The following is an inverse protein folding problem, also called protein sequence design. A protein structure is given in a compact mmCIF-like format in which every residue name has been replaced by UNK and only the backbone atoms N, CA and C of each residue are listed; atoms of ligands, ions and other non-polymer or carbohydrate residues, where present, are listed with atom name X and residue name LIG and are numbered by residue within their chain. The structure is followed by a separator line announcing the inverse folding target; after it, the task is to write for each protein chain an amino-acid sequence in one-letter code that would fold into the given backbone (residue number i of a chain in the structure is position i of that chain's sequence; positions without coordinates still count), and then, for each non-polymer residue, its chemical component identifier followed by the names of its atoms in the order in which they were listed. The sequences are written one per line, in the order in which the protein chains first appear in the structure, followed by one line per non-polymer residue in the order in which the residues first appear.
data_IF_477836638717
#
_entry.id   IF_477836638717
#
_cell.length_a   1.000
_cell.length_b   1.000
_cell.length_c   1.000
_cell.angle_alpha   90.00
_cell.angle_beta   90.00
_cell.angle_gamma   90.00
#
_symmetry.space_group_name_H-M   'P 1'
#
loop_
_entity.id
_entity.type
_entity.pdbx_description
1 polymer ?
#
# COMPACT_ATOMS: atom_id res chain seq x y z
N UNK A 1 -42.68 21.62 31.94
CA UNK A 1 -41.40 21.20 32.04
C UNK A 1 -40.31 19.94 31.80
N UNK A 2 -41.77 19.13 32.80
CA UNK A 2 -41.48 17.62 32.00
C UNK A 2 -41.35 16.71 31.32
N UNK A 3 -41.87 17.17 30.34
CA UNK A 3 -42.27 17.12 28.70
C UNK A 3 -40.81 17.44 28.15
N UNK A 4 -40.34 18.10 28.05
CA UNK A 4 -39.51 18.73 27.37
C UNK A 4 -38.15 18.14 27.46
N UNK A 5 -37.56 17.58 29.14
CA UNK A 5 -36.87 17.02 29.69
C UNK A 5 -36.62 15.49 29.21
N UNK A 6 -37.89 14.70 29.06
CA UNK A 6 -38.43 13.49 28.87
C UNK A 6 -37.86 13.38 27.04
N UNK A 7 -38.39 14.17 26.23
CA UNK A 7 -38.14 14.36 24.81
C UNK A 7 -36.23 14.65 24.61
N UNK A 8 -35.93 15.24 25.43
CA UNK A 8 -34.56 16.08 25.49
C UNK A 8 -33.60 14.37 26.02
N UNK A 9 -34.14 13.18 26.87
CA UNK A 9 -33.23 12.54 27.05
C UNK A 9 -33.55 10.86 26.06
N UNK A 10 -34.84 10.97 25.48
CA UNK A 10 -35.32 10.11 24.47
C UNK A 10 -34.27 10.15 23.60
N UNK A 11 -33.67 11.83 23.21
CA UNK A 11 -33.22 11.96 22.16
C UNK A 11 -31.61 11.66 22.06
N UNK A 12 -31.13 11.47 23.05
CA UNK A 12 -29.55 11.04 23.64
C UNK A 12 -29.88 10.30 23.59
N UNK A 13 -30.52 9.13 24.13
CA UNK A 13 -30.48 7.68 23.94
C UNK A 13 -30.27 7.29 22.82
N UNK A 14 -31.38 7.59 21.75
CA UNK A 14 -31.37 7.30 20.21
C UNK A 14 -29.98 7.37 19.81
N UNK A 15 -29.39 8.87 20.21
CA UNK A 15 -28.21 8.90 19.14
C UNK A 15 -27.31 7.82 19.67
N UNK A 16 -26.88 7.87 21.04
CA UNK A 16 -25.75 6.77 21.75
C UNK A 16 -26.42 5.28 20.90
N UNK A 17 -27.33 5.37 21.01
CA UNK A 17 -27.55 3.42 19.94
C UNK A 17 -27.33 3.44 18.59
N UNK A 18 -27.68 4.45 17.98
CA UNK A 18 -27.47 4.87 16.39
C UNK A 18 -25.56 4.30 16.67
N UNK A 19 -24.96 5.31 17.13
CA UNK A 19 -23.38 5.45 17.17
C UNK A 19 -23.04 4.77 17.30
N UNK A 20 -23.56 3.57 18.35
CA UNK A 20 -22.61 2.39 18.72
C UNK A 20 -23.26 1.42 17.47
N UNK A 21 -24.39 1.38 17.03
CA UNK A 21 -24.29 0.38 15.47
C UNK A 21 -23.34 0.97 14.12
N UNK A 22 -22.96 2.18 14.39
CA UNK A 22 -22.92 2.40 13.43
C UNK A 22 -21.04 2.28 13.53
N UNK A 23 -20.13 2.61 15.06
CA UNK A 23 -19.17 1.65 15.09
C UNK A 23 -18.79 0.27 14.86
N UNK A 24 -19.75 -0.09 15.57
CA UNK A 24 -19.89 -1.73 14.82
C UNK A 24 -20.14 -2.11 13.67
N UNK A 25 -20.62 -1.40 12.97
CA UNK A 25 -20.93 -1.89 11.72
C UNK A 25 -19.50 -1.35 10.53
N UNK A 26 -18.86 -0.32 11.12
CA UNK A 26 -17.47 0.05 10.50
C UNK A 26 -16.33 -0.44 10.74
N UNK A 27 -16.18 -1.54 11.98
CA UNK A 27 -15.66 -1.88 12.57
C UNK A 27 -15.54 -3.74 11.86
N UNK A 28 -16.56 -4.34 11.76
CA UNK A 28 -16.68 -5.20 11.10
C UNK A 28 -16.28 -4.95 9.60
N UNK A 29 -16.64 -4.55 9.06
CA UNK A 29 -16.41 -3.97 7.57
C UNK A 29 -14.44 -3.50 7.22
N UNK A 30 -14.13 -3.42 8.49
CA UNK A 30 -12.47 -3.26 8.68
C UNK A 30 -11.88 -4.78 8.38
N UNK A 31 -12.62 -5.10 9.45
CA UNK A 31 -12.31 -6.97 9.70
C UNK A 31 -12.76 -7.86 8.75
N UNK A 32 -13.48 -7.72 7.63
CA UNK A 32 -13.66 -8.22 7.11
C UNK A 32 -13.16 -7.85 5.89
N UNK A 33 -11.99 -6.77 5.68
CA UNK A 33 -11.62 -6.69 4.22
C UNK A 33 -12.33 -5.71 3.25
N UNK A 34 -13.61 -5.69 3.77
CA UNK A 34 -14.59 -5.34 2.60
C UNK A 34 -14.35 -3.11 2.38
N UNK A 35 -13.74 -3.32 1.74
CA UNK A 35 -13.53 -1.67 0.99
C UNK A 35 -14.38 -1.04 0.89
N UNK A 36 -15.29 -1.59 -0.26
CA UNK A 36 -16.38 -1.19 -1.30
C UNK A 36 -17.33 -0.42 -0.05
N UNK A 37 -17.50 -1.52 0.74
CA UNK A 37 -18.71 -1.19 1.54
C UNK A 37 -18.37 -0.25 2.75
N UNK A 38 -17.22 -0.50 3.22
CA UNK A 38 -16.47 0.58 4.37
C UNK A 38 -16.52 2.07 3.69
N UNK A 39 -16.28 2.51 2.33
CA UNK A 39 -16.40 3.76 1.79
C UNK A 39 -17.68 4.06 1.23
N UNK A 40 -18.89 3.08 0.89
CA UNK A 40 -20.21 3.37 1.08
C UNK A 40 -21.02 4.05 2.31
N UNK A 41 -20.19 3.02 3.44
CA UNK A 41 -20.91 3.14 4.63
C UNK A 41 -20.61 4.41 4.81
N UNK A 42 -19.05 4.92 5.16
CA UNK A 42 -18.45 6.04 5.36
C UNK A 42 -18.92 7.60 4.78
N UNK A 43 -19.59 7.36 3.31
CA UNK A 43 -20.47 8.36 2.85
C UNK A 43 -21.63 8.11 3.59
N UNK A 44 -22.69 7.28 3.62
CA UNK A 44 -23.38 7.50 4.19
C UNK A 44 -24.12 7.67 5.33
N UNK A 45 -22.77 7.70 6.40
CA UNK A 45 -23.15 7.64 7.83
C UNK A 45 -22.77 9.19 8.45
N UNK A 46 -23.16 9.82 8.98
CA UNK A 46 -23.44 11.03 9.74
C UNK A 46 -22.08 10.93 10.45
N UNK A 47 -21.06 12.29 10.20
CA UNK A 47 -19.67 12.18 10.71
C UNK A 47 -20.16 12.06 12.28
N UNK A 48 -21.20 12.66 13.45
CA UNK A 48 -21.16 12.55 14.78
C UNK A 48 -21.30 11.42 14.94
N UNK A 49 -22.09 10.23 14.13
CA UNK A 49 -22.71 9.19 14.43
C UNK A 49 -21.39 7.74 14.27
N UNK A 50 -20.55 8.30 13.98
CA UNK A 50 -18.88 7.28 13.94
C UNK A 50 -17.75 7.78 15.54
N UNK A 51 -17.87 7.03 15.90
CA UNK A 51 -16.35 7.44 17.13
C UNK A 51 -15.25 8.34 16.11
N UNK A 52 -14.24 9.45 16.49
CA UNK A 52 -13.76 9.89 15.81
C UNK A 52 -12.41 9.18 15.52
N UNK A 53 -12.10 7.76 16.47
CA UNK A 53 -11.03 7.37 16.08
C UNK A 53 -11.50 6.04 14.99
N UNK A 54 -12.59 5.10 14.81
CA UNK A 54 -12.95 4.36 14.28
C UNK A 54 -13.37 5.30 12.68
N UNK A 55 -13.95 6.39 12.56
CA UNK A 55 -14.12 7.08 11.48
C UNK A 55 -12.67 7.56 11.14
N UNK A 56 -11.46 8.23 11.66
CA UNK A 56 -10.30 8.24 11.11
C UNK A 56 -9.54 7.02 10.25
N UNK A 57 -9.32 5.63 11.34
CA UNK A 57 -8.61 4.47 11.31
C UNK A 57 -9.81 3.86 9.75
N UNK A 58 -11.03 3.79 9.51
CA UNK A 58 -11.64 3.70 8.41
C UNK A 58 -11.07 3.88 7.08
N UNK A 59 -11.62 5.77 7.44
CA UNK A 59 -11.07 6.67 5.85
C UNK A 59 -9.61 6.78 5.99
N UNK A 60 -8.69 6.14 7.01
CA UNK A 60 -6.87 5.77 6.54
C UNK A 60 -7.14 4.46 5.34
N UNK A 61 -7.67 3.93 5.99
CA UNK A 61 -7.57 2.05 5.04
C UNK A 61 -8.68 2.58 3.48
N UNK A 62 -9.71 3.04 3.88
CA UNK A 62 -10.34 3.15 2.25
C UNK A 62 -8.86 4.33 1.37
N UNK A 63 -8.14 5.28 1.64
CA UNK A 63 -7.79 6.10 1.36
C UNK A 63 -6.60 4.75 0.48
N UNK A 64 -5.92 4.26 1.82
CA UNK A 64 -4.70 3.25 0.97
C UNK A 64 -5.47 2.04 0.26
N UNK A 65 -6.33 1.98 -0.23
CA UNK A 65 -6.78 0.50 -0.88
C UNK A 65 -7.47 1.28 -2.05
N UNK A 66 -7.76 2.31 -1.73
CA UNK A 66 -8.08 2.95 -3.37
C UNK A 66 -6.75 3.46 -3.81
N UNK A 67 -5.48 3.72 -3.30
CA UNK A 67 -4.65 4.20 -3.93
C UNK A 67 -4.52 5.26 -4.25
N UNK A 68 -5.08 6.40 -2.66
CA UNK A 68 -5.34 7.70 -2.74
C UNK A 68 -4.58 8.25 -1.56
N UNK A 69 -2.41 7.71 -2.03
CA UNK A 69 -1.63 8.08 -1.01
C UNK A 69 -0.93 8.99 0.18
N UNK A 70 -1.88 10.68 -0.64
CA UNK A 70 -1.54 11.59 -0.06
C UNK A 70 -2.28 11.79 0.81
N UNK A 71 -3.09 11.66 0.42
CA UNK A 71 -4.63 11.77 1.93
C UNK A 71 -4.25 10.54 2.69
N UNK A 72 -3.90 9.35 2.16
CA UNK A 72 -3.63 8.23 3.79
C UNK A 72 -2.68 8.66 4.26
N UNK A 73 -1.37 9.06 3.90
CA UNK A 73 -0.46 9.71 4.64
C UNK A 73 -0.99 10.55 5.58
N UNK A 74 -1.59 11.52 5.16
CA UNK A 74 -2.13 13.26 5.80
C UNK A 74 -3.20 11.95 7.19
N UNK A 75 -4.11 11.23 6.44
CA UNK A 75 -4.69 10.84 7.69
C UNK A 75 -4.28 9.96 8.93
N UNK A 76 -3.21 9.02 8.63
CA UNK A 76 -2.32 7.77 9.27
C UNK A 76 -1.61 8.40 9.63
N UNK A 77 -0.85 9.76 9.44
CA UNK A 77 -0.07 10.74 10.40
C UNK A 77 -0.84 11.15 11.89
N UNK A 78 -1.99 12.16 11.20
CA UNK A 78 -2.49 12.49 12.20
C UNK A 78 -3.56 11.32 13.42
N UNK A 79 -3.87 10.20 12.92
CA UNK A 79 -4.18 8.74 13.77
C UNK A 79 -3.20 8.24 14.39
N UNK A 80 -2.01 8.06 13.84
CA UNK A 80 -0.35 8.11 14.63
C UNK A 80 -0.23 8.91 15.71
N UNK A 81 -0.09 10.03 15.39
CA UNK A 81 -0.06 11.36 16.57
C UNK A 81 -1.23 11.26 17.50
N UNK A 82 -2.40 11.57 17.60
CA UNK A 82 -3.56 11.36 18.31
C UNK A 82 -4.33 10.41 18.83
N UNK A 83 -4.47 9.28 18.64
CA UNK A 83 -4.76 7.68 18.48
C UNK A 83 -4.49 6.63 19.02
N UNK A 84 -3.10 6.83 19.80
CA UNK A 84 -1.80 5.58 19.77
C UNK A 84 -2.76 4.42 21.02
N UNK A 85 -3.14 5.42 21.71
CA UNK A 85 -3.65 4.17 23.13
C UNK A 85 -5.21 3.60 22.40
N UNK A 86 -5.45 4.27 21.99
CA UNK A 86 -6.67 3.25 21.18
C UNK A 86 -6.30 2.31 19.85
N UNK A 87 -5.07 2.47 19.33
CA UNK A 87 -4.14 1.66 18.35
C UNK A 87 -3.78 0.70 18.88
N UNK A 88 -2.93 1.09 20.01
CA UNK A 88 -2.74 -0.73 20.81
C UNK A 88 -1.75 -1.27 20.01
N UNK A 89 -1.81 -2.47 19.97
CA UNK A 89 -1.05 -3.59 19.35
C UNK A 89 -0.54 -2.83 17.79
N UNK A 90 -1.73 -2.46 17.14
CA UNK A 90 -2.07 -2.32 15.35
C UNK A 90 -0.79 -1.07 14.91
N UNK A 91 -0.76 -0.44 16.55
CA UNK A 91 0.08 0.96 16.05
C UNK A 91 1.09 0.87 14.82
N UNK A 92 2.23 -0.35 15.11
CA UNK A 92 3.17 -1.06 14.39
C UNK A 92 2.58 -1.07 13.14
N UNK A 93 1.46 -2.03 12.52
CA UNK A 93 0.97 -2.04 11.46
C UNK A 93 0.46 -0.84 10.62
N UNK A 94 -0.24 0.54 11.62
CA UNK A 94 -0.47 1.66 10.84
C UNK A 94 0.85 2.62 10.22
N UNK A 95 2.27 2.70 11.00
CA UNK A 95 3.29 3.00 10.94
C UNK A 95 4.27 1.95 9.52
N UNK A 96 3.64 0.91 9.68
CA UNK A 96 3.97 0.61 7.85
C UNK A 96 3.41 0.99 6.99
N UNK A 97 1.81 0.65 7.26
CA UNK A 97 0.83 1.38 6.50
C UNK A 97 1.27 2.72 5.99
N UNK A 98 2.02 3.76 6.97
CA UNK A 98 2.47 5.20 6.40
C UNK A 98 3.70 5.02 5.59
N UNK A 99 4.49 4.30 6.38
CA UNK A 99 5.44 4.02 5.03
C UNK A 99 5.18 3.26 3.68
N UNK A 100 4.42 2.65 3.42
CA UNK A 100 4.18 2.51 2.18
C UNK A 100 3.78 3.58 1.58
N UNK A 101 2.29 3.99 1.88
CA UNK A 101 1.98 4.74 1.03
C UNK A 101 3.00 6.25 0.74
N UNK A 102 3.95 6.97 1.65
CA UNK A 102 5.01 7.34 1.60
C UNK A 102 6.01 7.34 0.29
N UNK A 103 6.11 5.59 0.30
CA UNK A 103 6.90 5.56 -0.86
C UNK A 103 5.99 5.64 -2.47
N UNK A 104 4.51 5.63 -2.16
CA UNK A 104 4.00 5.63 -3.20
C UNK A 104 3.81 7.16 -4.09
N UNK A 105 4.10 8.10 -2.98
CA UNK A 105 4.51 9.45 -3.39
C UNK A 105 6.01 10.26 -3.65
N UNK A 106 7.16 9.13 -3.73
CA UNK A 106 8.26 9.09 -3.45
C UNK A 106 8.98 9.72 -2.50
N UNK A 107 8.32 9.95 -1.30
CA UNK A 107 8.82 9.73 0.08
C UNK A 107 9.84 9.12 0.59
N UNK A 108 10.67 8.37 -0.08
CA UNK A 108 11.48 7.11 0.51
C UNK A 108 12.29 7.17 2.01
N UNK A 109 13.23 8.61 1.71
CA UNK A 109 13.71 8.80 2.85
C UNK A 109 12.75 8.72 4.52
N UNK A 110 11.59 9.16 4.55
CA UNK A 110 10.59 9.30 5.49
C UNK A 110 10.11 7.89 6.03
N UNK A 111 10.24 7.52 4.84
CA UNK A 111 9.48 5.61 4.45
C UNK A 111 10.26 5.16 5.34
N UNK A 112 11.73 5.13 4.85
CA UNK A 112 13.16 4.65 5.50
C UNK A 112 12.96 4.87 7.06
N UNK A 113 12.90 6.01 7.28
CA UNK A 113 13.25 6.45 8.72
C UNK A 113 11.86 5.65 9.68
N UNK A 114 10.92 5.55 9.39
CA UNK A 114 10.08 5.03 10.20
C UNK A 114 10.11 3.57 10.12
N UNK A 115 10.64 2.94 9.14
CA UNK A 115 11.06 1.25 9.83
C UNK A 115 11.92 0.75 10.06
N UNK A 116 12.91 1.50 10.03
CA UNK A 116 13.98 1.58 10.58
C UNK A 116 14.13 2.06 12.07
N UNK A 117 13.04 3.00 12.80
CA UNK A 117 12.49 3.44 13.82
C UNK A 117 11.85 1.84 14.39
N UNK A 118 11.02 1.36 13.73
CA UNK A 118 10.80 -0.06 14.42
C UNK A 118 11.65 -1.32 14.20
N UNK A 119 12.73 -1.30 13.35
CA UNK A 119 13.69 -2.45 14.01
C UNK A 119 14.28 -1.58 15.03
N UNK A 120 14.89 -0.48 15.30
CA UNK A 120 15.97 -0.44 16.45
C UNK A 120 15.05 -0.72 17.86
N UNK A 121 13.02 -0.21 17.81
CA UNK A 121 12.68 -0.40 19.15
C UNK A 121 13.03 -1.83 19.35
N UNK A 122 11.79 -2.49 18.37
CA UNK A 122 12.43 -4.00 18.33
C UNK A 122 13.67 -4.80 18.87
N UNK A 123 14.56 -4.42 17.84
CA UNK A 123 16.07 -5.01 18.36
C UNK A 123 16.70 -4.11 19.95
N UNK A 124 16.22 -3.06 20.15
CA UNK A 124 16.04 -2.78 22.00
C UNK A 124 15.63 -3.90 22.93
N UNK A 125 14.27 -4.35 22.42
CA UNK A 125 13.72 -4.55 23.02
C UNK A 125 13.76 -6.52 23.22
N UNK A 126 14.84 -7.15 22.55
CA UNK A 126 15.61 -8.15 22.50
C UNK A 126 14.68 -8.69 21.98
N UNK A 127 13.99 -8.87 20.58
CA UNK A 127 13.08 -9.21 19.40
C UNK A 127 13.70 -9.91 18.32
N UNK A 128 13.57 -11.22 18.43
CA UNK A 128 14.32 -12.09 17.39
C UNK A 128 14.40 -11.28 16.08
N UNK A 129 16.21 -11.79 15.30
CA UNK A 129 16.39 -11.17 14.35
C UNK A 129 15.52 -11.51 13.02
N UNK A 130 15.08 -12.57 12.69
CA UNK A 130 14.21 -12.93 11.89
C UNK A 130 13.03 -12.67 11.85
N UNK A 131 11.96 -11.19 12.72
CA UNK A 131 11.22 -10.38 12.61
C UNK A 131 11.30 -9.13 12.89
N UNK A 132 12.83 -8.93 13.17
CA UNK A 132 13.50 -7.19 12.86
C UNK A 132 14.01 -6.97 11.34
N UNK A 133 15.13 -7.96 11.13
CA UNK A 133 15.47 -8.38 10.08
C UNK A 133 14.95 -7.45 8.68
N UNK A 134 13.33 -7.80 8.65
CA UNK A 134 13.01 -7.10 7.38
C UNK A 134 12.39 -6.19 7.19
N UNK A 135 12.27 -5.45 8.84
CA UNK A 135 12.28 -3.89 8.58
C UNK A 135 13.41 -3.11 7.89
N UNK A 136 14.86 -3.67 8.57
CA UNK A 136 16.42 -3.00 8.22
C UNK A 136 16.29 -3.46 6.51
N UNK A 137 15.94 -4.37 6.15
CA UNK A 137 16.13 -4.30 4.68
C UNK A 137 15.82 -3.80 3.52
N UNK A 138 14.10 -3.32 4.08
CA UNK A 138 13.26 -2.58 3.65
C UNK A 138 13.63 -1.09 3.62
N UNK A 139 14.12 -0.67 4.98
CA UNK A 139 14.26 0.16 4.97
C UNK A 139 15.54 0.98 4.15
N UNK A 140 16.70 -0.12 4.34
CA UNK A 140 17.34 0.15 3.03
C UNK A 140 17.53 0.16 1.71
N UNK A 141 16.92 -0.62 1.58
CA UNK A 141 15.61 -0.32 0.18
C UNK A 141 15.45 1.07 -0.30
N UNK A 142 14.68 1.67 0.77
CA UNK A 142 13.70 2.80 0.24
C UNK A 142 15.19 3.82 0.83
N UNK A 143 15.78 3.91 0.96
CA UNK A 143 17.59 4.29 1.18
C UNK A 143 18.01 4.45 -0.44
N UNK A 144 18.54 3.26 -0.72
CA UNK A 144 18.58 2.97 -2.31
C UNK A 144 18.41 3.56 -2.77
N UNK A 145 16.51 3.75 -2.99
CA UNK A 145 15.67 4.13 -4.08
C UNK A 145 15.67 5.78 -3.65
N UNK A 146 15.61 6.39 -2.73
CA UNK A 146 15.96 7.54 -2.42
C UNK A 146 16.93 8.40 -3.28
N UNK A 147 18.01 7.77 -3.21
CA UNK A 147 18.91 8.10 -4.27
C UNK A 147 18.96 7.91 -5.16
N UNK A 148 17.88 7.53 -5.97
CA UNK A 148 17.67 7.92 -7.26
C UNK A 148 16.74 8.90 -8.28
N UNK A 149 17.13 9.40 -9.53
CA UNK A 149 16.94 10.14 -10.06
C UNK A 149 14.76 9.73 -9.64
N UNK A 150 14.06 11.12 -9.43
CA UNK A 150 12.51 10.59 -9.15
C UNK A 150 12.12 9.29 -10.12
N UNK A 151 12.28 8.26 -9.67
CA UNK A 151 11.23 6.83 -9.97
C UNK A 151 9.85 6.66 -10.79
N UNK A 152 9.46 8.23 -10.45
CA UNK A 152 7.97 8.09 -11.71
C UNK A 152 7.88 9.58 -11.98
N UNK A 153 7.70 9.31 -13.51
CA UNK A 153 7.26 10.88 -13.85
C UNK A 153 6.28 10.82 -15.39
N UNK A 154 5.10 10.70 -14.94
CA UNK A 154 4.25 10.77 -15.78
C UNK A 154 4.04 11.78 -17.07
N UNK A 155 4.90 11.31 -18.26
CA UNK A 155 4.66 11.90 -19.47
C UNK A 155 3.08 12.75 -19.84
N UNK A 156 2.18 11.92 -19.39
CA UNK A 156 1.28 12.24 -19.94
C UNK A 156 0.03 12.32 -18.99
N UNK A 157 -0.59 13.35 -18.92
CA UNK A 157 -2.17 12.94 -17.68
C UNK A 157 -3.29 13.07 -18.59
N UNK A 158 -3.74 11.71 -18.77
CA UNK A 158 -5.42 11.64 -19.05
C UNK A 158 -6.25 11.04 -18.23
N UNK A 159 -7.22 11.33 -17.93
CA UNK A 159 -8.35 10.66 -17.22
C UNK A 159 -8.41 9.11 -17.60
N UNK A 160 -8.04 8.57 -18.75
CA UNK A 160 -8.31 7.39 -19.27
C UNK A 160 -7.12 6.93 -20.24
N UNK A 161 -6.57 5.75 -20.03
CA UNK A 161 -5.78 5.21 -20.80
C UNK A 161 -6.59 3.52 -21.28
N UNK A 162 -6.46 3.49 -22.56
CA UNK A 162 -7.01 2.11 -23.11
C UNK A 162 -5.35 1.12 -23.41
N UNK A 163 -5.26 0.39 -22.72
CA UNK A 163 -4.10 -0.60 -22.97
C UNK A 163 -4.98 -1.81 -23.70
N UNK A 164 -4.31 -2.17 -24.78
CA UNK A 164 -4.97 -3.60 -25.27
C UNK A 164 -4.05 -4.53 -24.41
N UNK A 165 -4.76 -5.57 -23.66
CA UNK A 165 -4.28 -6.93 -22.91
C UNK A 165 -4.93 -8.38 -24.14
N UNK A 166 -3.66 -9.06 -24.09
CA UNK A 166 -3.43 -10.45 -24.54
C UNK A 166 -3.75 -11.87 -23.72
N UNK A 167 -4.99 -12.34 -23.66
CA UNK A 167 -4.62 -13.98 -22.95
C UNK A 167 -3.91 -14.66 -23.43
N UNK A 168 -2.94 -14.65 -22.98
CA UNK A 168 -1.94 -15.84 -22.80
C UNK A 168 -2.64 -17.50 -22.37
N UNK A 169 -1.99 -18.29 -23.42
CA UNK A 169 -1.91 -19.51 -22.94
C UNK A 169 -1.03 -20.19 -22.71
N UNK A 170 -0.26 -20.55 -22.06
CA UNK A 170 0.46 -21.96 -21.42
C UNK A 170 0.19 -23.05 -20.98
N UNK A 171 0.08 -24.35 -21.52
CA UNK A 171 0.35 -25.18 -20.35
C UNK A 171 -1.28 -25.04 -19.69
N UNK A 172 -2.51 -24.68 -20.65
CA UNK A 172 -3.77 -24.42 -19.54
C UNK A 172 -3.72 -23.69 -18.21
N UNK A 173 -2.34 -22.80 -18.28
CA UNK A 173 -2.51 -21.52 -17.36
C UNK A 173 -2.37 -20.36 -18.19
N UNK A 174 -3.76 -19.84 -17.87
CA UNK A 174 -4.18 -18.62 -18.47
C UNK A 174 -3.52 -17.46 -17.84
N UNK A 175 -2.72 -16.66 -18.78
CA UNK A 175 -2.36 -14.92 -18.33
C UNK A 175 -2.98 -13.94 -19.35
N UNK A 176 -3.06 -12.67 -18.11
CA UNK A 176 -3.13 -11.86 -18.76
C UNK A 176 -2.07 -11.10 -19.18
N UNK A 177 -1.56 -10.42 -20.56
CA UNK A 177 -0.82 -10.46 -21.12
C UNK A 177 -0.40 -8.88 -21.50
N UNK A 178 0.06 -7.98 -21.35
CA UNK A 178 0.46 -6.79 -22.34
C UNK A 178 2.21 -6.30 -23.04
N UNK A 179 1.87 -5.59 -24.13
CA UNK A 179 2.90 -5.26 -24.53
C UNK A 179 3.10 -4.22 -24.15
N UNK A 180 4.54 -4.00 -24.29
CA UNK A 180 5.41 -2.66 -23.81
C UNK A 180 6.81 -2.62 -23.72
N UNK A 181 7.44 -1.86 -23.51
CA UNK A 181 9.10 -1.73 -23.59
C UNK A 181 9.74 -0.90 -22.37
N UNK A 182 10.94 -1.41 -21.97
CA UNK A 182 12.03 -0.97 -20.73
C UNK A 182 13.16 -0.67 -21.33
N UNK A 183 13.58 0.95 -21.41
CA UNK A 183 14.97 1.27 -22.00
C UNK A 183 14.73 0.85 -23.67
N UNK A 184 13.81 1.19 -24.11
CA UNK A 184 13.50 0.86 -25.37
C UNK A 184 13.37 -0.25 -26.18
N UNK A 185 13.69 -1.20 -25.47
CA UNK A 185 13.55 -3.09 -25.85
C UNK A 185 12.18 -3.23 -25.67
N UNK A 186 11.29 -4.03 -26.44
CA UNK A 186 10.07 -4.32 -26.59
C UNK A 186 10.63 -5.67 -25.68
N UNK A 187 8.82 -5.91 -24.86
CA UNK A 187 8.68 -7.42 -24.24
C UNK A 187 7.14 -7.62 -24.31
N UNK A 188 7.04 -8.69 -23.47
CA UNK A 188 5.71 -9.18 -23.39
C UNK A 188 5.69 -8.92 -21.61
N UNK A 189 5.03 -8.48 -20.96
CA UNK A 189 4.79 -8.53 -19.69
C UNK A 189 3.31 -9.22 -19.14
N UNK A 190 3.21 -10.21 -18.01
CA UNK A 190 2.32 -10.45 -17.24
C UNK A 190 1.56 -9.47 -16.40
N UNK A 191 0.33 -9.39 -16.49
CA UNK A 191 -0.30 -8.59 -15.65
C UNK A 191 -1.16 -9.08 -14.55
N UNK A 192 -0.68 -8.89 -13.68
CA UNK A 192 -0.93 -9.61 -12.13
C UNK A 192 -1.57 -8.89 -11.04
N UNK A 193 -3.01 -8.77 -11.01
CA UNK A 193 -3.52 -7.92 -9.98
C UNK A 193 -3.32 -8.61 -8.60
N UNK A 194 -3.04 -9.47 -8.14
CA UNK A 194 -2.73 -10.00 -6.47
C UNK A 194 -1.40 -9.67 -6.51
N UNK A 195 -0.29 -9.30 -7.50
CA UNK A 195 1.16 -8.96 -7.44
C UNK A 195 0.78 -7.53 -6.62
N UNK A 196 1.71 -7.41 -5.60
CA UNK A 196 2.51 -6.34 -5.06
C UNK A 196 3.18 -5.48 -5.12
N UNK A 197 3.84 -5.80 -6.52
CA UNK A 197 4.90 -4.76 -7.43
C UNK A 197 5.43 -5.45 -8.47
N UNK A 198 6.52 -5.01 -9.49
CA UNK A 198 6.91 -5.41 -10.95
C UNK A 198 8.12 -6.46 -9.94
N UNK A 199 8.11 -7.43 -11.01
CA UNK A 199 9.16 -8.52 -10.79
C UNK A 199 9.28 -9.06 -12.12
N UNK A 200 11.29 -8.44 -12.11
CA UNK A 200 11.89 -9.21 -13.45
C UNK A 200 12.95 -10.31 -12.88
N UNK A 201 13.13 -11.02 -13.77
CA UNK A 201 14.45 -12.02 -13.31
C UNK A 201 15.82 -11.22 -13.51
N UNK A 202 16.91 -11.60 -12.89
CA UNK A 202 18.16 -11.18 -13.30
C UNK A 202 18.67 -11.07 -14.09
N UNK A 203 18.53 -11.98 -15.14
CA UNK A 203 18.64 -12.15 -16.93
C UNK A 203 17.59 -11.27 -17.55
N UNK A 204 16.68 -10.87 -17.30
CA UNK A 204 15.61 -9.84 -18.00
C UNK A 204 16.22 -8.34 -17.84
N UNK A 205 16.51 -8.16 -16.40
CA UNK A 205 17.15 -6.97 -16.14
C UNK A 205 18.17 -6.43 -16.40
N UNK A 206 19.16 -7.02 -16.54
CA UNK A 206 20.25 -7.29 -17.36
C UNK A 206 20.55 -7.01 -19.09
N UNK A 207 19.50 -7.92 -19.30
CA UNK A 207 18.76 -7.57 -21.08
C UNK A 207 18.24 -6.11 -21.71
N UNK A 208 17.76 -5.81 -20.18
CA UNK A 208 16.84 -4.71 -20.46
C UNK A 208 17.78 -3.05 -20.26
N UNK A 209 18.78 -3.48 -19.93
CA UNK A 209 19.98 -2.38 -18.81
C UNK A 209 19.11 -1.54 -18.00
N UNK A 210 18.42 -2.82 -16.67
CA UNK A 210 18.04 -1.95 -15.74
C UNK A 210 19.33 -1.54 -14.90
N UNK A 211 19.34 -0.41 -13.86
CA UNK A 211 20.59 -0.09 -13.38
C UNK A 211 20.02 -0.87 -11.50
N UNK A 212 20.99 -2.19 -11.23
CA UNK A 212 20.32 -2.52 -10.18
C UNK A 212 20.50 -1.97 -8.91
N UNK A 213 20.03 -2.13 -7.90
CA UNK A 213 20.84 -1.60 -6.88
C UNK A 213 20.94 -2.56 -5.89
N UNK A 214 21.88 -2.55 -5.19
CA UNK A 214 22.29 -2.46 -3.66
C UNK A 214 21.82 -3.32 -2.76
N UNK A 215 20.89 -4.34 -2.72
CA UNK A 215 19.68 -4.61 -1.57
C UNK A 215 19.70 -5.79 -1.31
N UNK A 216 19.96 -6.12 0.52
CA UNK A 216 19.66 -7.46 0.72
C UNK A 216 18.15 -7.47 0.91
N UNK A 217 17.05 -8.10 -0.53
CA UNK A 217 16.05 -8.52 -0.24
C UNK A 217 15.47 -10.01 -0.59
N UNK A 218 14.55 -10.27 0.04
CA UNK A 218 14.14 -11.52 -0.15
C UNK A 218 12.72 -11.63 -0.47
N UNK A 219 12.49 -11.86 -2.23
CA UNK A 219 11.08 -12.08 -2.15
C UNK A 219 10.45 -13.86 -1.84
N UNK A 220 9.47 -13.56 -1.31
CA UNK A 220 8.65 -14.35 -0.82
C UNK A 220 7.13 -14.68 -2.46
N UNK A 221 6.97 -16.04 -2.24
CA UNK A 221 5.72 -16.43 -3.58
C UNK A 221 5.14 -17.25 -2.89
N UNK A 222 3.74 -17.44 -3.89
CA UNK A 222 2.62 -18.44 -3.28
C UNK A 222 3.73 -19.72 -3.33
N UNK A 223 3.04 -20.37 -2.17
CA UNK A 223 4.32 -21.83 -2.52
C UNK A 223 5.69 -21.56 -1.24
N UNK A 224 5.97 -20.61 -0.18
CA UNK A 224 6.46 -20.61 0.23
C UNK A 224 8.32 -20.34 0.32
N UNK A 225 8.73 -20.79 -1.18
CA UNK A 225 9.60 -20.57 -1.73
C UNK A 225 10.03 -19.09 -1.55
N UNK A 226 11.25 -18.57 -0.30
CA UNK A 226 11.70 -17.79 -0.17
C UNK A 226 13.34 -18.08 -1.32
N UNK A 227 13.44 -16.95 -2.38
CA UNK A 227 14.77 -16.72 -3.04
C UNK A 227 15.84 -15.80 -2.10
N UNK A 228 16.57 -15.85 -2.08
CA UNK A 228 17.78 -15.37 -1.51
C UNK A 228 18.23 -14.72 -2.87
N UNK A 229 18.99 -13.38 -2.92
CA UNK A 229 19.13 -12.71 -4.44
C UNK A 229 18.26 -12.46 -5.15
N UNK A 230 17.36 -11.25 -4.81
CA UNK A 230 16.95 -10.64 -5.50
C UNK A 230 16.98 -9.04 -5.31
N UNK A 231 17.63 -8.59 -6.69
CA UNK A 231 17.66 -7.25 -7.07
C UNK A 231 16.79 -6.62 -7.22
N UNK A 232 17.01 -5.48 -6.79
CA UNK A 232 16.45 -4.37 -6.94
C UNK A 232 16.89 -3.31 -8.39
N UNK A 233 15.99 -3.27 -9.25
CA UNK A 233 16.74 -2.55 -9.92
C UNK A 233 15.42 -1.54 -10.49
N UNK A 234 16.32 -0.33 -11.11
CA UNK A 234 15.59 0.93 -11.82
C UNK A 234 15.34 1.00 -13.29
N UNK A 235 13.99 1.31 -13.88
CA UNK A 235 14.72 1.59 -15.69
C UNK A 235 14.74 2.91 -15.55
N UNK A 236 15.43 3.20 -16.62
CA UNK A 236 15.58 4.79 -17.11
C UNK A 236 14.03 4.94 -17.42
N UNK A 237 13.63 4.56 -18.38
CA UNK A 237 12.04 4.48 -18.89
C UNK A 237 11.17 3.32 -19.68
N UNK A 238 10.17 3.05 -19.25
CA UNK A 238 9.11 2.26 -19.20
C UNK A 238 7.98 2.83 -20.51
N UNK A 239 7.69 2.07 -21.06
CA UNK A 239 6.28 2.23 -22.18
C UNK A 239 5.64 0.90 -22.07
N UNK A 240 4.33 1.46 -21.99
CA UNK A 240 3.13 0.55 -22.33
C UNK A 240 2.61 0.75 -23.52
N UNK A 241 2.92 -0.08 -24.44
CA UNK A 241 2.31 0.19 -26.23
C UNK A 241 1.08 -0.14 -26.50
N UNK A 242 0.46 1.39 -26.86
CA UNK A 242 -0.24 1.73 -28.08
C UNK A 242 -0.81 3.11 -27.79
N UNK A 243 -0.46 3.57 -28.06
CA UNK A 243 -0.03 5.62 -28.18
C UNK A 243 -1.32 5.99 -27.82
N UNK A 244 -0.52 7.46 -27.25
CA UNK A 244 0.51 7.92 -27.18
C UNK A 244 1.36 7.10 -25.70
N UNK A 245 2.57 7.52 -25.83
CA UNK A 245 3.55 6.50 -24.98
C UNK A 245 3.45 7.24 -23.70
N UNK A 246 3.48 6.42 -22.75
CA UNK A 246 3.60 6.45 -21.41
C UNK A 246 4.75 6.50 -20.99
N UNK A 247 5.82 7.17 -20.37
CA UNK A 247 6.76 7.25 -20.14
C UNK A 247 6.66 6.78 -18.33
N UNK A 248 7.07 5.83 -17.93
CA UNK A 248 7.17 5.41 -16.47
C UNK A 248 8.19 5.16 -15.65
N UNK A 249 9.71 5.51 -15.13
CA UNK A 249 10.13 4.89 -14.63
C UNK A 249 9.36 4.15 -13.52
N UNK A 250 9.52 2.61 -13.69
CA UNK A 250 9.04 1.59 -12.95
C UNK A 250 10.04 0.91 -11.95
N UNK A 251 9.51 1.10 -10.70
CA UNK A 251 10.17 0.48 -9.38
C UNK A 251 9.52 -0.76 -9.98
N UNK A 252 11.29 -1.65 -9.71
CA UNK A 252 11.16 -2.92 -9.95
C UNK A 252 11.36 -3.38 -8.37
N UNK A 253 10.77 -3.40 -7.27
CA UNK A 253 10.65 -4.18 -6.02
C UNK A 253 10.43 -5.06 -5.38
N UNK A 254 10.55 -5.79 -4.54
CA UNK A 254 9.96 -7.07 -4.34
C UNK A 254 8.84 -6.44 -3.32
N UNK A 255 7.45 -7.30 -3.66
CA UNK A 255 6.25 -6.79 -2.34
C UNK A 255 6.63 -7.78 -1.49
N UNK A 256 6.61 -7.33 -0.01
CA UNK A 256 6.60 -8.22 0.89
C UNK A 256 4.51 -8.11 1.24
N UNK A 257 4.03 -8.53 0.55
CA UNK A 257 2.12 -8.76 1.25
C UNK A 257 2.50 -8.64 2.60
N UNK A 258 2.22 -7.90 3.56
CA UNK A 258 1.98 -8.57 5.25
C UNK A 258 0.57 -8.99 4.96
N UNK A 259 0.14 -9.41 4.00
CA UNK A 259 -1.27 -10.12 4.62
C UNK A 259 -1.43 -11.35 3.62
N UNK A 260 -1.01 -12.36 5.01
CA UNK A 260 -2.14 -13.66 4.69
C UNK A 260 -3.57 -13.65 5.37
N UNK A 261 -4.86 -14.36 4.87
CA UNK A 261 -5.94 -14.42 5.62
C UNK A 261 -5.06 -15.51 6.06
#
# INVERSE_FOLDING_TARGET
MLKKLLLASCLFVSINIQAQNADVRIGQLINESNWFELEHELKATPANSISPFLRQLATAMTHHYFNRPDSACTVLADLLNNHQQELGDRTMSMVVLLSTNLTRIGHYNDAAGLLQNIYDQLAAMGTDSTLTEPYKAQAQQYRALAACDPLYQPLYKSDEYRIPMVIGDKDGQRSIEMNGSINGKEGRFLFDTGAGGNLITPKLARAYGLRSLDTDITIGGIGGRRKKNSVVAVATQCLAVDRPVLHAAHHLGPVLSPYRH
#
